data_IF_713913481573
#
_entry.id   IF_713913481573
#
_cell.length_a   1.000
_cell.length_b   1.000
_cell.length_c   1.000
_cell.angle_alpha   90.00
_cell.angle_beta   90.00
_cell.angle_gamma   90.00
#
_symmetry.space_group_name_H-M   'P 1'
#
loop_
_entity.id
_entity.type
_entity.pdbx_description
1 polymer ?
#
# COMPACT_ATOMS: atom_id res chain seq x y z
N UNK A 1 -20.35 -19.07 1.12
CA UNK A 1 -19.74 -19.29 -0.23
C UNK A 1 -19.50 -18.58 -1.76
N UNK A 2 -20.93 -17.50 -1.88
CA UNK A 2 -21.22 -17.45 -3.31
C UNK A 2 -20.41 -15.91 -3.26
N UNK A 3 -20.23 -14.79 -2.01
CA UNK A 3 -19.52 -13.73 -2.31
C UNK A 3 -18.01 -14.06 -2.27
N UNK A 4 -17.11 -14.99 -2.01
CA UNK A 4 -15.92 -15.97 -1.89
C UNK A 4 -15.56 -16.05 -3.73
N UNK A 5 -16.26 -16.57 -4.26
CA UNK A 5 -16.82 -17.61 -5.62
C UNK A 5 -16.57 -16.39 -6.48
N UNK A 6 -17.42 -15.33 -6.37
CA UNK A 6 -17.10 -14.14 -7.03
C UNK A 6 -16.21 -13.29 -6.96
N UNK A 7 -15.59 -12.77 -5.70
CA UNK A 7 -14.18 -12.56 -5.53
C UNK A 7 -12.87 -13.09 -6.66
N UNK A 8 -13.00 -14.15 -5.94
CA UNK A 8 -12.11 -15.07 -6.90
C UNK A 8 -11.97 -14.96 -8.50
N UNK A 9 -13.33 -15.11 -8.60
CA UNK A 9 -13.17 -15.28 -10.51
C UNK A 9 -12.89 -13.57 -10.93
N UNK A 10 -13.37 -12.78 -10.01
CA UNK A 10 -12.69 -10.93 -10.44
C UNK A 10 -11.08 -10.80 -10.64
N UNK A 11 -10.77 -11.46 -9.57
CA UNK A 11 -9.19 -11.59 -9.17
C UNK A 11 -8.44 -12.32 -10.26
N UNK A 12 -9.08 -13.17 -10.78
CA UNK A 12 -8.80 -14.38 -11.61
C UNK A 12 -8.23 -14.14 -13.06
N UNK A 13 -9.31 -12.79 -13.77
CA UNK A 13 -9.80 -12.37 -14.85
C UNK A 13 -8.47 -11.22 -14.85
N UNK A 14 -7.67 -10.50 -13.08
CA UNK A 14 -7.09 -9.65 -13.60
C UNK A 14 -5.80 -9.96 -13.55
N UNK A 15 -5.37 -11.05 -13.15
CA UNK A 15 -4.37 -11.68 -13.22
C UNK A 15 -3.52 -12.25 -14.39
N UNK A 16 -4.66 -12.82 -15.27
CA UNK A 16 -5.08 -13.62 -16.81
C UNK A 16 -4.14 -11.71 -17.41
N UNK A 17 -4.69 -10.96 -17.11
CA UNK A 17 -4.56 -9.65 -17.84
C UNK A 17 -2.86 -9.55 -17.59
N UNK A 18 -2.68 -9.55 -16.41
CA UNK A 18 -1.32 -9.28 -16.08
C UNK A 18 0.19 -10.02 -16.80
N UNK A 19 -0.62 -11.38 -16.79
CA UNK A 19 0.41 -12.45 -17.33
C UNK A 19 0.31 -12.12 -18.94
N UNK A 20 -0.93 -11.74 -19.46
CA UNK A 20 -0.95 -11.47 -20.82
C UNK A 20 0.35 -10.05 -20.80
N UNK A 21 -0.19 -9.22 -20.49
CA UNK A 21 0.90 -8.00 -20.45
C UNK A 21 2.71 -8.18 -20.19
N UNK A 22 2.57 -9.16 -19.06
CA UNK A 22 4.22 -9.30 -18.94
C UNK A 22 5.27 -10.76 -19.85
N UNK A 23 4.01 -11.00 -20.63
CA UNK A 23 4.49 -11.87 -21.49
C UNK A 23 4.78 -11.21 -22.99
N UNK A 24 3.56 -10.05 -22.77
CA UNK A 24 4.01 -8.99 -24.24
C UNK A 24 5.60 -8.44 -24.64
N UNK A 25 5.49 -7.71 -23.02
CA UNK A 25 6.73 -7.00 -22.70
C UNK A 25 8.14 -7.80 -22.59
N UNK A 26 8.15 -9.18 -22.40
CA UNK A 26 8.87 -10.12 -23.39
C UNK A 26 9.30 -10.80 -22.00
N UNK A 27 8.72 -11.33 -21.18
CA UNK A 27 9.37 -12.57 -20.01
C UNK A 27 8.04 -13.98 -20.85
N UNK A 28 8.89 -15.02 -20.37
CA UNK A 28 8.37 -16.39 -20.87
C UNK A 28 7.54 -17.10 -20.21
N UNK A 29 6.25 -17.90 -21.02
CA UNK A 29 5.35 -17.71 -20.27
C UNK A 29 5.41 -18.79 -18.67
N UNK A 30 6.02 -19.29 -18.35
CA UNK A 30 6.36 -19.81 -17.36
C UNK A 30 6.37 -18.78 -16.07
N UNK A 31 7.70 -17.91 -16.55
CA UNK A 31 7.76 -16.85 -15.16
C UNK A 31 6.84 -16.24 -15.30
N UNK A 32 5.85 -15.17 -16.12
CA UNK A 32 4.38 -15.01 -16.17
C UNK A 32 3.34 -15.56 -15.29
N UNK A 33 3.31 -16.69 -15.17
CA UNK A 33 2.08 -17.80 -14.11
C UNK A 33 2.77 -17.67 -12.67
N UNK A 34 4.37 -17.67 -12.60
CA UNK A 34 5.37 -17.65 -11.39
C UNK A 34 5.18 -16.45 -10.83
N UNK A 35 5.38 -15.33 -11.48
CA UNK A 35 4.69 -14.38 -11.06
C UNK A 35 3.24 -13.73 -10.20
N UNK A 36 2.30 -14.58 -10.08
CA UNK A 36 1.62 -14.61 -8.68
C UNK A 36 1.14 -15.95 -8.02
N UNK A 37 1.28 -16.29 -6.97
CA UNK A 37 1.37 -17.42 -6.43
C UNK A 37 0.24 -17.24 -5.43
N UNK A 38 0.27 -18.46 -4.07
CA UNK A 38 -0.38 -19.03 -3.27
C UNK A 38 0.58 -18.06 -1.78
N UNK A 39 0.17 -17.15 -1.05
CA UNK A 39 0.50 -17.27 -0.28
C UNK A 39 1.17 -18.00 0.63
N UNK A 40 2.08 -18.12 1.75
CA UNK A 40 2.50 -19.10 2.48
C UNK A 40 1.55 -18.95 3.96
N UNK A 41 1.14 -19.70 4.46
CA UNK A 41 0.17 -19.81 5.78
C UNK A 41 0.44 -18.71 6.68
N UNK A 42 1.97 -18.69 7.25
CA UNK A 42 2.75 -17.87 7.92
C UNK A 42 2.59 -16.21 8.26
N UNK A 43 2.98 -15.78 6.43
CA UNK A 43 2.85 -14.67 6.38
C UNK A 43 1.89 -14.81 5.74
N UNK A 44 0.66 -14.84 5.07
CA UNK A 44 -0.78 -14.50 5.32
C UNK A 44 -1.36 -13.78 6.83
N UNK A 45 -1.11 -15.12 7.72
CA UNK A 45 -1.16 -14.63 8.95
C UNK A 45 -0.90 -13.75 9.65
N UNK A 46 0.71 -13.62 9.54
CA UNK A 46 1.34 -12.28 9.86
C UNK A 46 0.97 -10.76 9.24
N UNK A 47 0.44 -10.72 8.20
CA UNK A 47 -0.72 -10.05 7.46
C UNK A 47 -1.68 -9.81 8.13
N UNK A 48 -2.54 -10.33 8.57
CA UNK A 48 -4.00 -10.42 8.95
C UNK A 48 -3.69 -9.61 10.63
N UNK A 49 -3.03 -10.27 11.27
CA UNK A 49 -2.17 -9.85 12.86
C UNK A 49 -1.60 -8.18 12.65
N UNK A 50 -2.28 -7.20 12.36
CA UNK A 50 -1.69 -6.11 12.19
C UNK A 50 -0.44 -5.91 13.20
N UNK A 51 -1.44 -5.88 14.60
CA UNK A 51 -1.11 -4.96 15.83
C UNK A 51 0.20 -6.26 16.07
N UNK A 52 -0.26 -7.41 16.26
CA UNK A 52 1.25 -8.50 16.64
C UNK A 52 2.22 -8.31 16.04
N UNK A 53 1.72 -7.89 14.70
CA UNK A 53 3.10 -7.95 13.37
C UNK A 53 3.71 -7.12 13.75
N UNK A 54 3.65 -5.83 14.09
CA UNK A 54 3.97 -4.32 13.66
C UNK A 54 4.33 -4.40 15.45
N UNK A 55 3.72 -4.79 16.14
CA UNK A 55 4.62 -4.27 17.52
C UNK A 55 5.41 -4.97 17.78
N UNK A 56 6.13 -6.51 16.92
CA UNK A 56 7.59 -7.32 16.98
C UNK A 56 7.76 -6.65 15.97
N UNK A 57 7.83 -6.00 14.91
CA UNK A 57 8.67 -6.15 14.00
C UNK A 57 8.93 -4.41 13.45
N UNK A 58 8.59 -3.42 14.30
CA UNK A 58 8.23 -1.71 13.91
C UNK A 58 9.80 -1.64 14.52
N UNK A 59 10.75 -0.79 13.65
CA UNK A 59 11.86 -0.14 13.30
C UNK A 59 11.69 0.90 14.35
N UNK A 60 10.60 1.19 14.99
CA UNK A 60 10.19 3.04 14.90
C UNK A 60 9.53 3.08 16.36
N UNK A 61 8.25 2.50 15.85
CA UNK A 61 6.81 2.26 16.84
C UNK A 61 7.85 1.27 18.36
N UNK A 62 7.29 1.73 19.32
CA UNK A 62 7.19 0.94 20.17
C UNK A 62 6.00 0.47 20.65
N UNK A 63 5.10 -1.21 21.35
CA UNK A 63 4.22 -1.45 20.95
C UNK A 63 2.70 -0.47 21.65
N UNK A 64 2.96 0.43 22.14
CA UNK A 64 2.17 1.21 23.01
C UNK A 64 1.39 2.19 21.93
N UNK A 65 2.63 2.86 21.01
CA UNK A 65 2.16 3.55 19.72
C UNK A 65 1.67 2.88 19.15
N UNK A 66 1.39 2.10 18.89
CA UNK A 66 0.51 0.65 18.12
C UNK A 66 -0.45 0.23 18.39
N UNK A 67 -1.28 0.94 19.46
CA UNK A 67 -2.57 -0.03 20.14
C UNK A 67 -3.66 0.33 19.13
N UNK A 68 -3.87 1.12 18.30
CA UNK A 68 -4.58 1.24 17.98
C UNK A 68 -4.73 0.52 16.64
N UNK A 69 -3.91 -0.27 16.11
CA UNK A 69 -3.81 -1.03 14.95
C UNK A 69 -5.01 -2.36 15.71
N UNK A 70 -4.94 -2.73 16.42
CA UNK A 70 -6.02 -3.48 17.13
C UNK A 70 -7.34 -2.74 16.49
N UNK A 71 -7.36 -2.08 16.34
CA UNK A 71 -8.98 -1.75 16.06
C UNK A 71 -9.20 -1.88 14.52
N UNK A 72 -8.07 -1.74 13.48
CA UNK A 72 -8.20 -2.22 12.28
C UNK A 72 -7.97 -3.76 11.81
N UNK A 73 -8.90 -3.98 11.01
CA UNK A 73 -8.75 -5.65 10.44
C UNK A 73 -8.40 -5.58 8.74
N UNK A 74 -7.83 -6.48 8.07
CA UNK A 74 -7.25 -6.64 6.76
C UNK A 74 -9.03 -6.70 5.82
N UNK A 75 -9.44 -6.25 4.96
CA UNK A 75 -11.19 -6.77 4.38
C UNK A 75 -10.33 -7.84 3.52
N UNK A 76 -11.59 -8.67 3.46
CA UNK A 76 -11.77 -9.77 3.46
C UNK A 76 -10.78 -10.30 1.56
N UNK A 77 -11.64 -9.25 0.95
CA UNK A 77 -11.47 -8.82 -0.64
C UNK A 77 -9.40 -8.91 -0.41
N UNK A 78 -9.07 -8.54 0.40
CA UNK A 78 -7.07 -8.72 -0.33
C UNK A 78 -6.75 -9.68 0.65
N UNK A 79 -7.34 -10.35 1.57
CA UNK A 79 -6.63 -11.52 2.44
C UNK A 79 -7.06 -12.37 0.64
N UNK A 80 -8.16 -12.42 0.37
CA UNK A 80 -9.14 -13.36 -0.50
C UNK A 80 -7.37 -13.18 -1.97
N UNK A 81 -7.69 -12.00 -2.16
CA UNK A 81 -6.45 -11.47 -3.46
C UNK A 81 -4.83 -12.37 -2.85
N UNK A 82 -4.32 -11.79 -1.56
CA UNK A 82 -3.11 -12.09 -1.43
C UNK A 82 -2.67 -13.94 -1.24
N UNK A 83 -3.79 -14.37 -0.56
CA UNK A 83 -3.94 -16.40 -0.38
C UNK A 83 -3.97 -16.66 -1.80
N UNK A 84 -4.40 -16.08 -2.84
CA UNK A 84 -4.20 -17.05 -3.95
C UNK A 84 -3.43 -16.73 -5.47
N UNK A 85 -2.79 -15.08 -5.15
CA UNK A 85 -2.66 -14.47 -6.07
C UNK A 85 -1.22 -13.19 -5.40
N UNK A 86 -0.85 -13.91 -4.57
CA UNK A 86 0.48 -13.13 -3.66
C UNK A 86 1.53 -12.66 -5.08
N UNK A 87 2.41 -11.30 -5.35
CA UNK A 87 3.18 -10.95 -6.05
C UNK A 87 4.59 -11.89 -5.54
N UNK A 88 5.73 -12.69 -6.52
CA UNK A 88 5.99 -13.06 -5.98
C UNK A 88 7.62 -12.72 -6.80
N UNK A 89 7.90 -13.10 -8.15
CA UNK A 89 8.89 -12.38 -8.99
C UNK A 89 8.49 -11.68 -10.13
N UNK A 90 7.58 -10.77 -9.66
CA UNK A 90 6.94 -9.38 -10.42
C UNK A 90 7.80 -8.21 -10.87
N UNK A 91 7.68 -8.18 -12.06
CA UNK A 91 9.07 -7.04 -13.00
C UNK A 91 8.19 -5.78 -12.36
N UNK A 92 8.80 -4.69 -12.66
CA UNK A 92 7.52 -3.14 -12.36
C UNK A 92 6.88 -2.84 -13.72
N UNK A 93 5.52 -2.70 -12.80
CA UNK A 93 4.19 -3.05 -14.14
C UNK A 93 4.16 -1.45 -15.15
N UNK A 94 3.08 -1.14 -15.82
CA UNK A 94 2.98 -0.24 -16.05
C UNK A 94 3.20 0.94 -15.14
N UNK A 95 3.33 2.30 -15.31
CA UNK A 95 3.23 3.40 -14.49
C UNK A 95 4.75 3.13 -13.26
N UNK A 96 5.41 2.15 -13.79
CA UNK A 96 6.61 1.89 -13.01
C UNK A 96 5.80 1.47 -11.52
N UNK A 97 5.22 0.71 -11.46
CA UNK A 97 4.70 0.19 -10.26
C UNK A 97 4.80 -1.38 -10.26
N UNK A 98 5.60 -1.62 -8.56
CA UNK A 98 5.55 -2.67 -7.93
C UNK A 98 4.89 -3.35 -7.07
N UNK A 99 3.80 -4.39 -7.47
CA UNK A 99 2.99 -5.01 -6.77
C UNK A 99 4.10 -5.46 -5.02
N UNK A 100 3.74 -5.39 -4.19
CA UNK A 100 4.56 -5.83 -3.13
C UNK A 100 3.71 -7.72 -2.74
N UNK A 101 4.78 -8.46 -2.80
CA UNK A 101 4.22 -9.71 -1.55
C UNK A 101 4.26 -9.42 -0.36
N UNK A 102 3.64 -10.51 0.44
CA UNK A 102 2.76 -9.97 1.74
C UNK A 102 4.84 -10.18 2.82
N UNK A 103 6.26 -10.81 2.59
CA UNK A 103 7.14 -10.22 3.37
C UNK A 103 7.44 -9.21 2.93
N UNK A 104 7.64 -8.34 1.94
CA UNK A 104 7.84 -7.07 1.67
C UNK A 104 7.17 -6.34 2.19
N UNK A 105 5.54 -6.28 2.04
CA UNK A 105 4.54 -5.44 2.82
C UNK A 105 5.44 -5.40 4.05
N UNK A 106 5.22 -6.16 4.78
CA UNK A 106 5.70 -6.22 6.39
C UNK A 106 7.06 -5.31 6.59
N UNK A 107 7.76 -5.79 6.26
CA UNK A 107 9.61 -5.12 5.94
C UNK A 107 9.15 -3.22 5.69
N UNK A 108 8.51 -3.55 4.31
CA UNK A 108 8.08 -2.07 4.34
C UNK A 108 7.56 -1.18 5.27
N UNK A 109 6.49 -1.48 5.63
CA UNK A 109 5.90 -0.90 6.72
C UNK A 109 6.21 -1.38 8.09
N UNK A 110 7.28 -1.56 8.72
CA UNK A 110 8.21 -1.89 9.44
C UNK A 110 9.30 -1.08 10.07
N UNK A 111 10.21 -0.81 8.87
CA UNK A 111 10.95 -0.12 8.22
C UNK A 111 11.68 1.35 7.35
N UNK A 112 10.33 1.26 6.36
CA UNK A 112 10.81 2.46 4.98
C UNK A 112 10.23 3.35 5.94
N UNK A 113 10.47 4.79 4.99
CA UNK A 113 9.88 5.92 5.21
C UNK A 113 9.34 5.77 3.68
N UNK A 114 8.05 6.61 3.71
CA UNK A 114 7.09 6.91 4.90
C UNK A 114 6.13 6.01 5.53
N UNK A 115 6.26 4.56 4.82
CA UNK A 115 5.60 3.15 5.13
C UNK A 115 5.60 3.10 6.51
N UNK A 116 6.14 3.01 7.41
CA UNK A 116 6.57 2.85 9.18
C UNK A 116 6.41 3.55 10.16
N UNK A 117 5.58 4.69 9.28
CA UNK A 117 5.36 5.89 10.02
C UNK A 117 3.73 6.25 10.18
N UNK A 118 3.36 5.60 8.57
CA UNK A 118 1.65 5.52 8.05
C UNK A 118 1.74 3.97 8.72
N UNK A 119 1.58 3.22 9.06
CA UNK A 119 1.40 2.20 9.76
C UNK A 119 0.30 2.11 11.06
N UNK A 120 0.98 3.07 12.00
CA UNK A 120 -0.36 3.42 12.91
C UNK A 120 -1.16 3.92 12.90
N UNK A 121 -1.62 4.76 11.64
CA UNK A 121 -2.51 5.89 10.75
C UNK A 121 -3.88 4.46 10.39
N UNK A 122 -3.54 3.66 10.55
CA UNK A 122 -4.33 2.49 9.61
C UNK A 122 -4.03 2.50 8.11
N UNK A 123 -2.85 2.62 7.60
CA UNK A 123 -2.37 3.22 6.10
C UNK A 123 -1.40 1.93 6.16
N UNK A 124 -1.37 1.17 4.80
CA UNK A 124 -0.60 -0.25 4.93
C UNK A 124 0.15 -0.23 2.99
N UNK A 125 1.09 0.09 2.97
CA UNK A 125 1.46 -0.07 1.86
C UNK A 125 1.58 -1.54 1.01
N UNK A 126 1.15 -1.43 0.13
CA UNK A 126 0.95 -2.67 -0.66
C UNK A 126 1.49 -2.73 -1.99
N UNK A 127 2.09 -2.00 -2.98
CA UNK A 127 3.16 -0.77 -4.10
C UNK A 127 3.29 -0.04 -3.72
N UNK A 128 4.98 -0.26 -4.05
CA UNK A 128 5.86 0.94 -4.51
C UNK A 128 6.48 1.20 -5.99
N UNK A 129 6.72 2.69 -6.06
CA UNK A 129 6.70 3.14 -7.56
C UNK A 129 8.34 2.85 -7.76
N UNK A 130 9.52 3.18 -8.83
CA UNK A 130 10.27 3.01 -9.33
C UNK A 130 11.11 4.14 -8.52
N UNK A 131 10.29 4.80 -8.67
CA UNK A 131 11.08 6.14 -7.57
C UNK A 131 10.97 6.19 -5.91
N UNK A 132 10.32 5.10 -6.22
CA UNK A 132 10.21 4.67 -3.79
C UNK A 132 9.18 5.43 -3.54
N UNK A 133 8.64 6.05 -4.33
CA UNK A 133 7.34 6.35 -3.68
C UNK A 133 6.43 4.86 -3.47
N UNK A 134 5.17 5.47 -2.47
CA UNK A 134 4.44 4.40 -1.72
C UNK A 134 2.69 4.61 -1.85
N UNK A 135 2.66 3.27 -2.23
CA UNK A 135 0.87 3.00 -2.59
C UNK A 135 0.02 2.64 -1.70
N UNK A 136 -0.72 3.00 -0.62
CA UNK A 136 -0.86 2.26 0.53
C UNK A 136 -2.54 2.14 0.54
N UNK A 137 -3.71 1.01 0.88
CA UNK A 137 -4.48 1.53 1.29
C UNK A 137 -5.05 2.03 2.42
N UNK A 138 -5.78 2.64 2.22
CA UNK A 138 -6.55 3.63 3.59
C UNK A 138 -7.59 2.57 4.51
N UNK A 139 -7.55 1.99 5.33
CA UNK A 139 -8.03 1.45 6.21
C UNK A 139 -9.19 1.80 7.33
N UNK A 140 -8.90 3.39 7.19
CA UNK A 140 -10.28 3.98 7.81
C UNK A 140 -11.68 4.17 6.73
N UNK A 141 -11.08 4.15 5.51
CA UNK A 141 -11.62 4.06 4.61
C UNK A 141 -12.38 3.15 3.42
N UNK A 142 -12.87 2.47 4.16
CA UNK A 142 -13.17 0.85 3.60
C UNK A 142 -14.95 0.68 3.04
N UNK A 143 -15.26 1.01 1.94
CA UNK A 143 -16.60 0.53 1.32
C UNK A 143 -16.83 -0.78 0.76
N UNK A 144 -17.89 -1.24 0.84
CA UNK A 144 -17.81 -2.63 0.19
C UNK A 144 -16.70 -4.07 0.35
N UNK A 145 -15.82 -3.93 1.59
CA UNK A 145 -14.65 -4.72 1.96
C UNK A 145 -13.52 -4.22 0.76
N UNK A 146 -13.82 -2.93 0.73
CA UNK A 146 -12.78 -2.47 -0.26
C UNK A 146 -11.92 -1.41 0.13
N UNK A 147 -10.74 -0.72 0.97
CA UNK A 147 -10.14 -0.01 0.94
C UNK A 147 -9.97 1.09 -0.44
N UNK A 148 -9.66 2.33 -0.22
CA UNK A 148 -9.72 3.38 -0.97
C UNK A 148 -7.92 2.80 -0.86
N UNK A 149 -6.90 3.41 -2.12
CA UNK A 149 -5.90 3.51 -2.16
C UNK A 149 -5.15 5.02 -2.40
N UNK A 150 -4.28 5.90 -2.09
CA UNK A 150 -3.36 6.48 -1.43
C UNK A 150 -2.10 6.11 -2.30
N UNK A 151 -1.61 7.94 -2.36
CA UNK A 151 0.17 7.81 -3.09
C UNK A 151 0.53 8.77 -2.29
N UNK A 152 1.97 8.01 -1.63
CA UNK A 152 2.58 9.18 -0.96
C UNK A 152 3.68 9.37 -1.50
N UNK A 153 4.45 10.68 -1.78
CA UNK A 153 5.85 10.80 -2.29
C UNK A 153 6.92 9.75 -0.99
N UNK A 154 7.92 9.52 -1.57
CA UNK A 154 8.80 9.02 -0.18
C UNK A 154 9.96 9.77 0.76
N UNK A 155 9.60 10.87 0.39
CA UNK A 155 9.78 12.49 1.38
C UNK A 155 9.04 13.19 1.81
N UNK A 156 7.48 12.36 2.12
CA UNK A 156 6.45 13.37 2.31
C UNK A 156 6.15 13.61 3.75
N UNK A 157 7.00 12.62 4.84
CA UNK A 157 7.39 12.72 6.07
C UNK A 157 8.53 12.62 6.53
N UNK A 158 9.06 12.97 7.65
CA UNK A 158 10.23 12.23 8.51
C UNK A 158 10.25 12.69 9.96
N UNK A 159 10.74 12.22 10.45
CA UNK A 159 11.21 12.03 12.00
C UNK A 159 11.76 13.40 12.49
N UNK A 160 11.73 14.40 13.00
CA UNK A 160 12.23 15.62 13.60
C UNK A 160 12.91 14.99 15.25
N UNK A 161 13.86 14.74 15.31
CA UNK A 161 14.77 14.65 16.26
C UNK A 161 14.60 15.60 17.42
N UNK A 162 14.59 16.63 17.37
CA UNK A 162 14.34 17.85 18.06
C UNK A 162 13.22 18.17 19.15
N UNK A 163 11.97 17.39 18.38
CA UNK A 163 10.64 17.45 18.94
C UNK A 163 9.73 16.32 19.49
N UNK A 164 10.55 15.36 19.01
CA UNK A 164 10.25 13.99 18.84
C UNK A 164 8.78 13.81 18.28
N UNK A 165 9.05 14.33 17.27
CA UNK A 165 7.69 14.08 16.41
C UNK A 165 7.92 13.65 14.94
N UNK A 166 7.01 12.84 14.12
CA UNK A 166 7.04 12.83 12.76
C UNK A 166 6.53 14.12 12.45
N UNK A 167 7.03 14.93 11.16
CA UNK A 167 6.62 16.12 10.43
C UNK A 167 6.23 15.41 8.79
N UNK A 168 5.30 16.76 8.39
CA UNK A 168 5.08 16.21 6.71
C UNK A 168 6.21 17.77 6.20
N UNK A 169 6.97 16.93 5.11
CA UNK A 169 7.99 17.81 4.58
C UNK A 169 7.32 18.26 3.28
N UNK A 170 6.45 17.41 2.28
CA UNK A 170 6.03 18.36 1.17
C UNK A 170 4.35 18.31 2.07
N UNK A 171 4.00 19.18 2.01
CA UNK A 171 2.51 19.40 1.99
C UNK A 171 2.21 20.58 0.81
N UNK A 172 0.65 20.71 0.36
CA UNK A 172 0.35 21.84 -0.42
C UNK A 172 0.57 23.04 -0.14
N UNK A 173 0.82 23.78 -0.89
CA UNK A 173 0.66 25.65 -0.34
C UNK A 173 -0.75 25.96 0.47
N UNK A 174 -1.93 25.82 0.43
CA UNK A 174 -2.79 25.53 1.11
C UNK A 174 -3.11 24.70 2.10
N UNK A 175 -2.27 24.39 2.37
CA UNK A 175 -1.86 23.58 3.77
C UNK A 175 -1.26 24.40 4.08
N UNK A 176 -0.08 24.38 3.97
CA UNK A 176 1.10 25.36 4.55
C UNK A 176 0.52 26.62 5.16
N UNK A 177 -0.02 27.46 4.25
CA UNK A 177 -0.30 28.54 4.88
C UNK A 177 -1.26 28.85 5.99
N UNK A 178 -1.32 27.61 6.30
CA UNK A 178 -2.22 27.44 7.90
C UNK A 178 -1.21 27.54 8.92
N UNK A 179 -0.19 27.14 8.70
CA UNK A 179 1.11 27.01 9.64
C UNK A 179 2.08 28.07 10.07
N UNK A 180 3.02 28.58 10.89
CA UNK A 180 3.65 29.42 10.72
C UNK A 180 5.41 28.75 9.99
N UNK A 181 6.07 29.72 9.11
CA UNK A 181 7.09 29.13 9.11
C UNK A 181 8.17 28.13 9.75
N UNK A 182 8.04 28.34 11.15
CA UNK A 182 9.28 28.22 12.15
C UNK A 182 8.45 27.05 12.74
N UNK A 183 7.25 26.60 12.55
CA UNK A 183 6.48 25.16 13.43
C UNK A 183 6.45 24.16 12.40
N UNK A 184 6.71 22.68 12.97
CA UNK A 184 7.21 21.39 12.06
C UNK A 184 5.29 21.35 11.91
N UNK A 185 4.98 20.97 11.06
CA UNK A 185 3.53 20.16 10.79
C UNK A 185 3.52 19.04 10.71
N UNK A 186 2.71 18.63 11.91
CA UNK A 186 2.99 17.32 12.37
C UNK A 186 1.86 16.34 11.87
N UNK A 187 2.62 15.33 11.88
CA UNK A 187 1.90 14.45 10.73
C UNK A 187 0.27 13.89 11.61
N UNK A 188 -0.77 13.97 11.31
CA UNK A 188 -1.62 13.35 11.51
C UNK A 188 -2.82 12.72 10.38
N UNK A 189 -3.64 11.66 10.88
CA UNK A 189 -4.46 11.07 9.34
C UNK A 189 -5.25 11.87 8.85
N UNK A 190 -5.87 12.79 9.81
CA UNK A 190 -6.39 14.80 8.88
C UNK A 190 -5.39 15.01 7.60
N UNK A 191 -4.34 15.11 7.92
CA UNK A 191 -3.39 15.66 7.20
C UNK A 191 -3.11 14.88 6.27
N UNK A 192 -2.52 13.48 6.41
CA UNK A 192 -2.46 12.13 5.37
C UNK A 192 -3.96 12.27 4.43
N UNK A 193 -4.90 12.64 4.82
CA UNK A 193 -6.18 12.45 3.93
C UNK A 193 -6.35 13.95 3.21
N UNK A 194 -5.80 15.35 3.74
CA UNK A 194 -5.67 16.26 2.78
C UNK A 194 -4.60 16.28 1.92
N UNK A 195 -3.76 15.65 2.35
CA UNK A 195 -2.33 16.32 1.42
C UNK A 195 -2.08 14.60 0.38
N UNK A 196 -2.61 13.96 0.79
CA UNK A 196 -2.48 12.51 -0.27
C UNK A 196 -3.13 11.98 -1.37
N UNK A 197 -2.70 12.04 -2.49
CA UNK A 197 -3.77 11.94 -3.86
C UNK A 197 -4.08 10.41 -3.67
N UNK A 198 -5.54 10.36 -3.96
CA UNK A 198 -6.55 9.01 -3.88
C UNK A 198 -6.19 8.75 -5.45
N UNK A 199 -5.04 7.34 -5.54
CA UNK A 199 -5.06 6.73 -7.13
C UNK A 199 -6.28 6.01 -7.40
N UNK A 200 -7.03 5.45 -6.54
CA UNK A 200 -8.39 4.42 -7.08
C UNK A 200 -9.15 4.50 -5.70
N UNK A 201 -10.64 4.19 -6.23
CA UNK A 201 -11.67 4.43 -5.18
C UNK A 201 -11.51 3.10 -4.29
N UNK A 202 -10.75 2.09 -4.88
CA UNK A 202 -10.80 0.29 -4.31
C UNK A 202 -9.68 -0.49 -4.36
N UNK A 203 -9.03 -1.13 -3.41
CA UNK A 203 -7.89 -1.93 -4.12
C UNK A 203 -8.20 -2.56 -5.10
N UNK A 204 -9.36 -3.09 -5.48
CA UNK A 204 -9.43 -4.16 -6.90
C UNK A 204 -9.72 -2.99 -8.12
N UNK A 205 -10.06 -1.89 -7.93
CA UNK A 205 -10.11 -1.06 -8.96
C UNK A 205 -9.19 -0.48 -9.15
N UNK A 206 -7.78 -0.19 -8.31
CA UNK A 206 -6.09 0.10 -8.25
C UNK A 206 -5.65 -1.09 -9.32
N UNK A 207 -6.03 -2.35 -8.71
CA UNK A 207 -5.77 -3.76 -9.64
C UNK A 207 -5.64 -3.95 -10.60
N UNK A 208 -7.27 -3.44 -11.25
CA UNK A 208 -7.82 -3.35 -12.61
C UNK A 208 -7.16 -2.51 -13.81
N UNK A 209 -6.94 -1.03 -13.00
CA UNK A 209 -6.13 0.11 -13.99
C UNK A 209 -4.87 -0.19 -14.40
N UNK A 210 -4.24 -0.83 -13.29
CA UNK A 210 -2.53 -1.28 -13.35
C UNK A 210 -2.65 -2.39 -14.20
N UNK A 211 -3.50 -3.36 -14.78
CA UNK A 211 -3.89 -4.48 -15.36
C UNK A 211 -4.37 -4.06 -16.67
N UNK A 212 -5.13 -2.99 -17.06
CA UNK A 212 -5.46 -2.64 -18.33
C UNK A 212 -4.22 -1.37 -18.52
N UNK A 213 -3.10 -1.15 -17.97
CA UNK A 213 -1.93 -0.22 -18.32
C UNK A 213 -2.49 1.28 -18.37
N UNK A 214 -3.64 1.80 -17.22
CA UNK A 214 -3.84 3.02 -17.40
C UNK A 214 -3.30 4.10 -16.65
N UNK A 215 -2.41 3.59 -15.87
CA UNK A 215 -0.79 4.55 -15.17
C UNK A 215 0.03 4.45 -16.36
N UNK A 216 -0.50 5.47 -16.84
CA UNK A 216 1.18 5.26 -17.65
C UNK A 216 2.74 6.09 -17.23
N UNK A 217 2.18 7.23 -16.28
CA UNK A 217 3.41 7.45 -14.96
C UNK A 217 2.59 7.99 -13.77
N UNK A 218 2.70 7.23 -13.14
CA UNK A 218 1.41 7.26 -11.79
C UNK A 218 2.30 8.67 -11.13
N UNK A 219 3.62 8.74 -11.27
CA UNK A 219 4.52 9.65 -10.01
C UNK A 219 4.25 11.26 -10.76
N UNK A 220 4.27 11.20 -11.91
CA UNK A 220 3.92 12.35 -12.63
C UNK A 220 2.64 12.29 -12.69
N UNK A 221 1.39 11.59 -12.87
CA UNK A 221 0.21 12.02 -12.45
C UNK A 221 -0.42 12.24 -11.32
N UNK A 222 0.45 11.78 -10.24
CA UNK A 222 -0.44 11.88 -9.05
C UNK A 222 0.39 12.66 -7.79
N UNK A 223 1.97 12.99 -7.85
CA UNK A 223 2.91 13.58 -7.12
C UNK A 223 3.49 14.99 -7.94
#
# INVERSE_FOLDING_TARGET
MVKGRKRMKKFTKIIERFEQNIIRDGLEANEAKEAFGQAKPDDLNNFTLLYETFAKWSAFYEEKDLENLKSYSIPETIVTFYRNFEPQNLPALSGGIRLLGLEQIKEENASAVPSMFFVKFGLLTVATTIGGNVICLDLNEIKNDEPSVLIADHSFCSYNDDLDVIECVIVPDDIADNYSDDEPIVLTYDLIKRCLPQVADSFSDFLNKLANEEYVDIENEYL
#
